data_IF_327522214349
#
_entry.id   IF_327522214349
#
_cell.length_a   1.000
_cell.length_b   1.000
_cell.length_c   1.000
_cell.angle_alpha   90.00
_cell.angle_beta   90.00
_cell.angle_gamma   90.00
#
_symmetry.space_group_name_H-M   'P 1'
#
loop_
_entity.id
_entity.type
_entity.pdbx_description
1 polymer ?
#
# COMPACT_ATOMS: atom_id res chain seq x y z
N UNK A 1 61.95 9.07 20.26
CA UNK A 1 60.88 10.13 20.84
C UNK A 1 60.38 10.55 20.00
N UNK A 2 59.31 9.56 19.24
CA UNK A 2 58.02 9.37 18.43
C UNK A 2 56.92 10.21 19.25
N UNK A 3 56.53 11.26 19.77
CA UNK A 3 55.85 11.27 20.76
C UNK A 3 54.54 12.39 20.55
N UNK A 4 54.60 13.20 19.30
CA UNK A 4 53.56 14.17 19.82
C UNK A 4 52.62 14.71 18.20
N UNK A 5 53.37 14.12 16.90
CA UNK A 5 52.74 14.19 16.14
C UNK A 5 51.98 13.08 15.01
N UNK A 6 52.44 11.90 15.13
CA UNK A 6 52.26 10.56 14.83
C UNK A 6 50.15 10.25 15.86
N UNK A 7 50.44 10.47 16.90
CA UNK A 7 49.04 10.10 17.45
C UNK A 7 48.39 11.51 17.29
N UNK A 8 48.47 12.35 17.14
CA UNK A 8 47.60 13.21 16.11
C UNK A 8 47.00 12.76 14.49
N UNK A 9 47.95 12.61 14.16
CA UNK A 9 47.67 12.17 12.43
C UNK A 9 46.84 10.69 12.38
N UNK A 10 46.82 9.80 13.22
CA UNK A 10 46.38 8.49 13.68
C UNK A 10 44.99 8.72 14.08
N UNK A 11 44.83 9.44 15.27
CA UNK A 11 43.46 10.21 15.62
C UNK A 11 42.57 10.72 14.58
N UNK A 12 43.39 11.84 13.68
CA UNK A 12 42.47 12.36 12.41
C UNK A 12 42.25 11.19 11.65
N UNK A 13 42.99 10.08 11.23
CA UNK A 13 42.46 8.83 10.15
C UNK A 13 41.99 8.12 10.83
N UNK A 14 41.76 7.87 11.81
CA UNK A 14 40.52 7.31 12.73
C UNK A 14 39.04 7.55 12.66
N UNK A 15 39.15 9.23 12.96
CA UNK A 15 37.68 9.86 12.51
C UNK A 15 37.23 9.99 11.51
N UNK A 16 38.32 10.17 10.47
CA UNK A 16 37.57 9.94 8.99
C UNK A 16 37.34 8.59 8.35
N UNK A 17 38.08 7.71 8.85
CA UNK A 17 38.12 6.22 8.55
C UNK A 17 36.47 5.77 9.56
N UNK A 18 35.67 6.28 10.58
CA UNK A 18 34.25 6.04 11.11
C UNK A 18 33.43 6.81 10.29
N UNK A 19 33.65 8.19 9.66
CA UNK A 19 33.21 8.69 9.27
C UNK A 19 32.86 8.17 7.80
N UNK A 20 33.33 7.58 7.30
CA UNK A 20 33.15 7.34 5.55
C UNK A 20 32.70 5.27 6.21
N UNK A 21 32.62 4.99 7.42
CA UNK A 21 31.68 3.79 7.70
C UNK A 21 30.58 3.74 7.77
N UNK A 22 30.92 5.03 8.67
CA UNK A 22 28.97 5.65 8.93
C UNK A 22 28.35 6.14 8.07
N UNK A 23 28.81 6.64 7.16
CA UNK A 23 28.20 6.83 5.43
C UNK A 23 27.69 5.99 4.73
N UNK A 24 28.95 4.63 4.92
CA UNK A 24 28.40 3.37 4.25
C UNK A 24 27.37 2.86 4.77
N UNK A 25 27.16 2.67 5.88
CA UNK A 25 25.96 1.75 6.71
C UNK A 25 25.23 2.57 6.42
N UNK A 26 24.90 3.78 6.31
CA UNK A 26 23.47 4.88 6.44
C UNK A 26 23.68 4.86 4.64
N UNK A 27 24.27 4.60 3.48
CA UNK A 27 23.94 5.04 2.34
C UNK A 27 23.66 3.38 2.02
N UNK A 28 23.71 2.11 2.63
CA UNK A 28 23.12 0.90 2.82
C UNK A 28 21.85 0.41 3.20
N UNK A 29 21.28 0.94 4.57
CA UNK A 29 20.39 1.69 4.78
C UNK A 29 19.26 2.19 4.55
N UNK A 30 19.48 3.75 3.27
CA UNK A 30 19.04 3.88 2.57
C UNK A 30 18.62 3.17 1.43
N UNK A 31 19.36 2.61 0.70
CA UNK A 31 18.99 1.83 -0.49
C UNK A 31 18.83 0.33 -0.41
N UNK A 32 18.77 -0.20 0.74
CA UNK A 32 17.93 -1.37 1.29
C UNK A 32 16.66 -1.08 1.66
N UNK A 33 16.21 0.26 2.25
CA UNK A 33 15.09 0.82 2.56
C UNK A 33 14.48 1.37 1.60
N UNK A 34 15.02 1.88 0.25
CA UNK A 34 14.09 2.34 -0.88
C UNK A 34 13.46 0.70 -1.82
N UNK A 35 14.80 0.30 -1.71
CA UNK A 35 14.52 -1.50 -2.59
C UNK A 35 13.14 -1.85 -2.03
N UNK A 36 13.42 -2.10 -0.80
CA UNK A 36 12.69 -3.09 0.42
C UNK A 36 10.63 -2.21 0.12
N UNK A 37 10.78 -0.99 -0.07
CA UNK A 37 9.66 0.03 0.03
C UNK A 37 8.88 -0.38 -1.49
N UNK A 38 9.84 0.07 -2.13
CA UNK A 38 9.49 0.02 -3.96
C UNK A 38 9.11 -1.50 -4.41
N UNK A 39 9.77 -2.47 -3.65
CA UNK A 39 9.68 -3.90 -4.01
C UNK A 39 8.40 -4.36 -3.32
N UNK A 40 7.84 -3.91 -2.39
CA UNK A 40 6.67 -3.75 -1.14
C UNK A 40 5.52 -3.16 -1.84
N UNK A 41 5.41 -1.84 -2.18
CA UNK A 41 4.63 -0.91 -3.06
C UNK A 41 4.34 -1.79 -4.23
N UNK A 42 5.14 -2.37 -5.14
CA UNK A 42 4.89 -3.16 -6.58
C UNK A 42 4.41 -4.35 -5.96
N UNK A 43 4.35 -5.56 -5.11
CA UNK A 43 3.99 -6.48 -4.96
C UNK A 43 2.51 -6.38 -4.32
N UNK A 44 2.28 -5.09 -3.26
CA UNK A 44 0.80 -5.10 -2.86
C UNK A 44 -0.07 -4.25 -3.87
N UNK A 45 0.81 -3.39 -4.61
CA UNK A 45 -0.10 -2.90 -5.69
C UNK A 45 -0.73 -3.91 -6.51
N UNK A 46 -0.02 -4.95 -6.96
CA UNK A 46 -0.73 -6.01 -7.87
C UNK A 46 -1.53 -6.97 -7.01
N UNK A 47 -0.99 -6.97 -6.01
CA UNK A 47 -2.04 -8.37 -5.16
C UNK A 47 -3.53 -7.62 -4.75
N UNK A 48 -3.34 -6.09 -4.52
CA UNK A 48 -4.36 -5.42 -4.42
C UNK A 48 -5.58 -5.24 -5.56
N UNK A 49 -4.90 -5.16 -7.02
CA UNK A 49 -5.11 -4.82 -8.12
C UNK A 49 -5.93 -6.35 -8.81
N UNK A 50 -5.71 -7.50 -8.63
CA UNK A 50 -5.96 -8.67 -8.59
C UNK A 50 -6.99 -8.92 -7.84
N UNK A 51 -6.96 -9.07 -6.48
CA UNK A 51 -8.30 -8.55 -5.42
C UNK A 51 -9.39 -8.33 -5.93
N UNK A 52 -9.15 -6.79 -6.53
CA UNK A 52 -10.64 -6.20 -6.92
C UNK A 52 -10.83 -6.08 -8.10
N UNK A 53 -9.93 -6.72 -8.78
CA UNK A 53 -10.41 -7.47 -10.55
C UNK A 53 -11.11 -8.51 -10.15
N UNK A 54 -11.16 -9.20 -9.14
CA UNK A 54 -11.74 -10.82 -9.28
C UNK A 54 -12.65 -10.43 -8.10
N UNK A 55 -12.85 -9.42 -6.92
CA UNK A 55 -14.05 -9.23 -6.40
C UNK A 55 -15.29 -8.64 -7.60
N UNK A 56 -14.89 -8.09 -7.94
CA UNK A 56 -15.46 -6.93 -9.34
C UNK A 56 -15.95 -7.92 -10.14
N UNK A 57 -15.34 -8.99 -10.71
CA UNK A 57 -15.73 -9.70 -11.43
C UNK A 57 -17.12 -11.08 -11.08
N UNK A 58 -16.42 -11.24 -9.45
CA UNK A 58 -17.43 -11.81 -8.39
C UNK A 58 -19.06 -10.86 -8.42
N UNK A 59 -18.84 -9.76 -8.15
CA UNK A 59 -19.97 -9.17 -8.34
C UNK A 59 -20.80 -8.49 -9.13
N UNK A 60 -20.17 -8.77 -10.49
CA UNK A 60 -20.65 -8.47 -11.59
C UNK A 60 -21.79 -9.96 -11.99
N UNK A 61 -21.50 -11.09 -11.32
CA UNK A 61 -21.76 -12.32 -12.03
C UNK A 61 -22.86 -13.09 -10.67
N UNK A 62 -22.75 -11.85 -9.88
CA UNK A 62 -24.26 -11.45 -8.99
C UNK A 62 -25.40 -10.95 -9.44
N UNK A 63 -24.90 -9.78 -10.81
CA UNK A 63 -25.75 -8.44 -11.89
C UNK A 63 -26.30 -10.18 -12.89
N UNK A 64 -27.55 -10.19 -12.29
CA UNK A 64 -28.82 -10.70 -13.38
C UNK A 64 -29.14 -9.70 -14.41
N UNK A 65 -28.68 -9.60 -15.22
CA UNK A 65 -28.76 -8.58 -16.31
C UNK A 65 -31.01 -9.01 -16.71
N UNK A 66 -31.28 -9.64 -16.05
CA UNK A 66 -32.87 -9.96 -16.41
C UNK A 66 -33.85 -9.18 -15.43
N UNK A 67 -33.05 -9.04 -14.03
CA UNK A 67 -33.68 -8.56 -12.78
C UNK A 67 -34.03 -7.09 -12.68
N UNK A 68 -32.49 -6.73 -12.97
CA UNK A 68 -31.90 -5.88 -12.55
C UNK A 68 -31.59 -4.88 -11.06
N UNK A 69 -32.10 -5.95 -10.20
CA UNK A 69 -32.18 -6.08 -9.13
C UNK A 69 -30.69 -5.74 -8.04
N UNK A 70 -30.77 -4.49 -7.44
CA UNK A 70 -29.31 -4.28 -6.60
C UNK A 70 -29.21 -5.19 -5.69
N UNK A 71 -30.18 -5.11 -5.22
CA UNK A 71 -30.23 -6.00 -3.70
C UNK A 71 -29.56 -7.37 -3.31
N UNK A 72 -29.38 -8.63 -4.23
CA UNK A 72 -28.57 -9.50 -3.57
C UNK A 72 -26.89 -8.92 -4.29
N UNK A 73 -26.33 -8.16 -4.81
CA UNK A 73 -24.89 -7.44 -5.04
C UNK A 73 -25.24 -6.58 -4.12
N UNK A 74 -25.87 -5.57 -3.22
CA UNK A 74 -25.33 -4.86 -1.91
C UNK A 74 -25.60 -6.05 -1.02
N UNK A 75 -25.89 -6.95 -0.78
CA UNK A 75 -25.86 -7.79 0.46
C UNK A 75 -24.11 -8.80 -0.24
N UNK A 76 -23.44 -9.24 -1.14
CA UNK A 76 -23.06 -10.14 -1.50
C UNK A 76 -21.75 -8.92 -1.09
N UNK A 77 -21.72 -7.82 -1.26
CA UNK A 77 -20.30 -6.17 -1.11
C UNK A 77 -20.52 -6.44 0.46
N UNK A 78 -21.36 -6.42 1.07
CA UNK A 78 -21.19 -6.62 2.72
C UNK A 78 -20.92 -7.53 3.43
N UNK A 79 -20.92 -8.66 2.83
CA UNK A 79 -20.45 -9.74 3.19
C UNK A 79 -18.90 -10.66 3.05
N UNK A 80 -18.51 -9.92 1.95
CA UNK A 80 -16.91 -9.51 1.66
C UNK A 80 -16.31 -8.95 2.36
N UNK A 81 -16.87 -7.41 2.66
CA UNK A 81 -16.54 -6.35 3.36
C UNK A 81 -16.28 -6.75 4.50
N UNK A 82 -17.26 -7.60 4.99
CA UNK A 82 -16.83 -8.06 6.46
C UNK A 82 -15.98 -8.78 6.77
N UNK A 83 -15.70 -9.99 5.89
CA UNK A 83 -14.71 -11.05 5.92
C UNK A 83 -13.34 -10.51 6.23
N UNK A 84 -13.47 -9.81 5.59
CA UNK A 84 -11.94 -9.24 4.78
C UNK A 84 -11.51 -9.12 6.36
N UNK A 85 -9.95 -9.64 6.94
CA UNK A 85 -9.54 -9.14 8.23
C UNK A 85 -8.37 -8.73 8.57
N UNK A 86 -7.50 -8.40 7.25
CA UNK A 86 -6.06 -7.99 7.16
C UNK A 86 -6.58 -6.57 6.47
N UNK A 87 -7.44 -6.32 5.57
CA UNK A 87 -7.97 -5.07 4.97
C UNK A 87 -9.23 -4.58 5.27
N UNK A 88 -8.82 -2.92 5.40
CA UNK A 88 -10.41 -2.31 5.90
C UNK A 88 -11.11 -2.02 4.21
N UNK A 89 -11.53 -2.60 3.51
CA UNK A 89 -12.69 -2.33 1.87
C UNK A 89 -13.91 -1.82 2.55
N UNK A 90 -14.11 -0.97 1.84
CA UNK A 90 -15.29 0.10 1.74
C UNK A 90 -16.02 0.58 0.21
N UNK A 91 -16.84 0.03 0.16
CA UNK A 91 -17.26 -0.01 -1.69
C UNK A 91 -18.37 0.85 -1.19
N UNK A 92 -18.72 1.39 -2.39
CA UNK A 92 -20.39 2.31 -2.80
C UNK A 92 -20.57 1.68 -4.53
N UNK A 93 -21.74 1.32 -4.91
CA UNK A 93 -22.31 0.73 -6.16
C UNK A 93 -23.09 2.05 -6.51
N UNK A 94 -22.54 2.24 -7.83
CA UNK A 94 -23.03 3.66 -8.92
C UNK A 94 -23.65 2.95 -9.69
N UNK A 95 -25.07 3.72 -9.91
CA UNK A 95 -26.06 3.59 -10.77
C UNK A 95 -25.09 4.15 -11.95
N UNK A 96 -25.66 3.61 -13.52
CA UNK A 96 -25.15 4.69 -14.82
C UNK A 96 -24.96 5.97 -14.92
N UNK A 97 -25.83 6.73 -13.89
CA UNK A 97 -26.23 7.77 -14.09
C UNK A 97 -25.53 8.35 -12.66
N UNK A 98 -24.38 7.89 -12.42
CA UNK A 98 -23.86 8.07 -11.00
C UNK A 98 -24.69 8.35 -9.69
N UNK A 99 -25.55 7.77 -9.86
CA UNK A 99 -26.55 7.78 -8.28
C UNK A 99 -26.37 6.39 -7.69
N UNK A 100 -25.83 6.80 -6.32
CA UNK A 100 -25.62 5.69 -5.44
C UNK A 100 -26.66 4.25 -5.01
N UNK A 101 -26.36 3.93 -5.19
CA UNK A 101 -27.47 2.66 -5.33
C UNK A 101 -27.40 1.52 -3.87
N UNK A 102 -26.09 1.36 -3.79
CA UNK A 102 -25.98 0.85 -2.28
C UNK A 102 -24.30 1.61 -1.21
N UNK A 103 -24.16 1.00 -0.45
CA UNK A 103 -22.94 1.15 0.34
C UNK A 103 -22.71 0.37 1.16
N UNK A 104 -21.39 -0.23 1.17
CA UNK A 104 -20.50 -0.53 2.62
C UNK A 104 -21.20 0.18 4.12
N UNK A 105 -21.73 -0.59 4.97
CA UNK A 105 -21.38 -0.19 6.93
C UNK A 105 -20.22 0.22 6.74
N UNK A 106 -19.01 -0.06 5.87
CA UNK A 106 -17.87 0.65 6.91
C UNK A 106 -17.44 1.27 5.44
N UNK A 107 -17.96 2.65 4.40
CA UNK A 107 -17.88 3.12 3.72
C UNK A 107 -16.91 4.41 4.52
N UNK A 108 -15.56 4.48 4.12
CA UNK A 108 -14.71 6.05 4.12
C UNK A 108 -15.05 6.46 2.83
N UNK A 109 -15.66 7.91 3.34
CA UNK A 109 -15.38 9.17 2.15
C UNK A 109 -13.83 9.40 1.88
N UNK A 110 -13.31 8.70 1.95
CA UNK A 110 -11.88 9.29 0.94
C UNK A 110 -12.49 9.84 -0.45
N UNK A 111 -12.57 11.44 -0.07
CA UNK A 111 -12.79 12.53 -1.17
C UNK A 111 -11.77 11.93 -2.03
N UNK A 112 -12.17 11.39 -3.11
CA UNK A 112 -11.53 11.11 -4.38
C UNK A 112 -12.04 11.85 -5.66
N UNK A 113 -11.22 12.70 -5.92
CA UNK A 113 -11.54 13.70 -7.37
C UNK A 113 -11.69 12.71 -7.75
N UNK A 114 -13.28 12.84 -8.34
CA UNK A 114 -14.04 11.77 -9.54
C UNK A 114 -13.48 12.98 -10.82
N UNK A 115 -12.25 12.41 -11.89
CA UNK A 115 -12.24 13.21 -12.62
C UNK A 115 -13.33 12.90 -13.58
#
# INVERSE_FOLDING_TARGET
MFSKSETKFLRRVDVRLTAYYSLCVLATGVILGAFLYYRLSHKLTRDVEGVLEDTGKDILSFLDPATGDPDPVIRHLHNEVRATKHYRLSGRLLSADGRVLGVSDYFFDYAYPVR
#
